data_IF_067759347740
#
_entry.id   IF_067759347740
#
_cell.length_a   1.000
_cell.length_b   1.000
_cell.length_c   1.000
_cell.angle_alpha   90.00
_cell.angle_beta   90.00
_cell.angle_gamma   90.00
#
_symmetry.space_group_name_H-M   'P 1'
#
loop_
_entity.id
_entity.type
_entity.pdbx_description
1 polymer ?
#
# COMPACT_ATOMS: atom_id res chain seq x y z
N UNK A 1 7.78 -1.42 -29.91
CA UNK A 1 7.21 -1.22 -28.47
C UNK A 1 5.76 -1.59 -27.81
N UNK A 2 5.32 -0.73 -29.13
CA UNK A 2 3.41 -1.20 -29.09
C UNK A 2 2.74 -2.31 -28.38
N UNK A 3 3.23 -3.47 -29.08
CA UNK A 3 2.88 -5.07 -28.68
C UNK A 3 3.65 -5.29 -26.64
N UNK A 4 4.30 -4.48 -26.47
CA UNK A 4 4.63 -4.53 -25.08
C UNK A 4 3.88 -3.63 -23.81
N UNK A 5 3.73 -2.68 -24.46
CA UNK A 5 3.48 -1.36 -23.85
C UNK A 5 1.59 -1.48 -23.09
N UNK A 6 0.75 -2.55 -23.79
CA UNK A 6 -0.49 -2.86 -23.06
C UNK A 6 -0.55 -4.30 -22.64
N UNK A 7 0.99 -5.05 -22.27
CA UNK A 7 1.08 -6.03 -21.46
C UNK A 7 1.32 -6.00 -20.12
N UNK A 8 0.59 -6.52 -19.10
CA UNK A 8 0.85 -6.62 -17.95
C UNK A 8 2.14 -7.21 -17.82
N UNK A 9 2.92 -6.06 -16.52
CA UNK A 9 4.47 -6.06 -16.25
C UNK A 9 5.14 -7.08 -15.73
N UNK A 10 4.21 -8.62 -15.12
CA UNK A 10 5.00 -9.74 -14.87
C UNK A 10 5.15 -10.78 -16.06
N UNK A 11 4.12 -9.86 -17.15
CA UNK A 11 4.17 -10.83 -18.75
C UNK A 11 5.70 -10.92 -18.98
N UNK A 12 5.78 -9.13 -18.76
CA UNK A 12 7.39 -8.62 -19.92
C UNK A 12 8.50 -9.03 -18.61
N UNK A 13 8.38 -9.05 -17.14
CA UNK A 13 9.60 -9.53 -16.39
C UNK A 13 9.97 -10.93 -16.65
N UNK A 14 9.16 -12.12 -16.68
CA UNK A 14 9.16 -13.21 -17.06
C UNK A 14 10.30 -13.49 -18.17
N UNK A 15 9.53 -12.69 -19.56
CA UNK A 15 9.67 -13.08 -20.80
C UNK A 15 11.27 -12.25 -20.61
N UNK A 16 11.34 -10.74 -20.04
CA UNK A 16 12.73 -10.05 -20.02
C UNK A 16 13.58 -9.53 -18.67
N UNK A 17 13.93 -10.42 -17.77
CA UNK A 17 13.91 -10.82 -16.35
C UNK A 17 14.93 -9.46 -15.99
N UNK A 18 15.89 -8.74 -16.89
CA UNK A 18 16.25 -7.07 -17.25
C UNK A 18 15.69 -6.06 -16.77
N UNK A 19 14.45 -6.12 -17.50
CA UNK A 19 13.19 -5.17 -17.00
C UNK A 19 13.00 -4.80 -15.48
N UNK A 20 13.03 -5.66 -14.97
CA UNK A 20 12.66 -5.59 -13.21
C UNK A 20 13.99 -4.82 -12.88
N UNK A 21 14.94 -4.99 -12.70
CA UNK A 21 16.30 -3.97 -11.97
C UNK A 21 16.19 -2.40 -13.20
N UNK A 22 16.25 -2.43 -14.48
CA UNK A 22 15.35 -1.24 -15.04
C UNK A 22 14.61 -0.58 -14.45
N UNK A 23 13.44 -1.02 -14.10
CA UNK A 23 12.17 -0.10 -13.33
C UNK A 23 12.61 0.15 -12.06
N UNK A 24 13.43 -0.72 -11.60
CA UNK A 24 13.82 -0.55 -9.74
C UNK A 24 14.84 0.81 -9.81
N UNK A 25 15.72 0.67 -11.05
CA UNK A 25 16.63 1.91 -11.42
C UNK A 25 15.88 3.36 -11.04
N UNK A 26 14.58 3.53 -11.69
CA UNK A 26 14.00 4.65 -11.88
C UNK A 26 12.75 4.26 -10.46
N UNK A 27 12.94 3.71 -9.37
CA UNK A 27 12.14 3.88 -7.90
C UNK A 27 10.81 3.00 -8.94
N UNK A 28 10.40 2.59 -9.46
CA UNK A 28 9.31 1.59 -9.99
C UNK A 28 9.73 -0.09 -9.53
N UNK A 29 8.96 -0.48 -8.08
CA UNK A 29 9.27 -1.48 -7.82
C UNK A 29 7.87 -2.22 -7.85
N UNK A 30 7.51 -3.16 -8.98
CA UNK A 30 6.97 -3.69 -9.83
C UNK A 30 7.04 -5.32 -9.68
N UNK A 31 8.57 -5.64 -9.24
CA UNK A 31 8.57 -7.04 -9.25
C UNK A 31 8.09 -7.24 -8.14
N UNK A 32 7.97 -7.42 -7.01
CA UNK A 32 7.25 -8.03 -5.90
C UNK A 32 5.71 -8.28 -5.92
N UNK A 33 5.01 -7.74 -6.60
CA UNK A 33 3.90 -8.08 -6.84
C UNK A 33 3.38 -9.28 -7.70
N UNK A 34 2.60 -9.78 -6.48
CA UNK A 34 2.01 -11.12 -7.30
C UNK A 34 1.20 -10.99 -8.08
N UNK A 35 -0.06 -9.98 -8.12
CA UNK A 35 -0.56 -9.85 -9.12
C UNK A 35 0.27 -9.69 -10.64
N UNK A 36 0.63 -8.46 -10.59
CA UNK A 36 1.40 -8.14 -12.35
C UNK A 36 0.97 -8.32 -13.19
N UNK A 37 -0.34 -7.48 -13.25
CA UNK A 37 -1.56 -6.93 -14.36
C UNK A 37 -1.27 -5.83 -14.75
N UNK A 38 -0.43 -5.13 -14.46
CA UNK A 38 -0.45 -3.36 -14.51
C UNK A 38 0.24 -3.31 -16.23
N UNK A 39 -0.55 -3.10 -16.33
CA UNK A 39 0.31 -2.70 -17.99
C UNK A 39 1.59 -1.44 -17.81
N UNK A 40 2.72 -1.80 -19.01
CA UNK A 40 3.36 -1.29 -18.48
C UNK A 40 3.84 0.04 -18.80
N UNK A 41 2.62 1.20 -19.84
CA UNK A 41 2.54 1.97 -20.07
C UNK A 41 1.94 2.79 -19.16
N UNK A 42 1.20 1.87 -18.09
CA UNK A 42 0.56 2.86 -16.72
C UNK A 42 1.10 2.68 -15.85
N UNK A 43 2.01 1.70 -15.34
CA UNK A 43 3.03 2.06 -14.54
C UNK A 43 3.74 3.27 -14.61
N UNK A 44 4.51 3.87 -16.28
CA UNK A 44 5.07 4.48 -16.15
C UNK A 44 4.99 5.98 -16.27
N UNK A 45 3.33 5.95 -16.46
CA UNK A 45 2.19 7.10 -16.77
C UNK A 45 2.30 7.81 -14.92
N UNK A 46 1.68 6.68 -14.27
CA UNK A 46 1.44 6.81 -12.62
C UNK A 46 2.42 6.66 -12.18
N UNK A 47 3.71 6.64 -12.26
CA UNK A 47 5.18 6.84 -11.35
C UNK A 47 5.59 8.37 -11.87
N UNK A 48 4.91 8.93 -12.74
CA UNK A 48 5.23 10.31 -12.88
C UNK A 48 6.72 10.74 -13.14
N UNK A 49 7.63 10.53 -13.77
CA UNK A 49 8.87 10.72 -13.85
C UNK A 49 9.19 11.54 -14.43
N UNK A 50 10.27 12.64 -14.82
CA UNK A 50 10.62 13.49 -15.53
C UNK A 50 10.22 13.22 -17.03
N UNK A 51 10.26 13.82 -18.16
CA UNK A 51 9.80 13.47 -19.82
C UNK A 51 11.48 13.08 -19.76
N UNK A 52 12.17 13.31 -19.93
CA UNK A 52 13.73 12.76 -20.15
C UNK A 52 14.12 11.65 -19.42
N UNK A 53 13.70 11.54 -17.93
CA UNK A 53 13.92 10.30 -17.21
C UNK A 53 12.83 8.84 -17.64
N UNK A 54 11.29 9.55 -18.53
CA UNK A 54 10.96 8.37 -19.08
C UNK A 54 11.18 8.18 -20.03
N UNK A 55 11.57 8.77 -20.87
CA UNK A 55 12.17 8.71 -22.31
C UNK A 55 13.30 7.73 -21.99
N UNK A 56 14.48 8.24 -21.27
CA UNK A 56 15.75 7.19 -20.83
C UNK A 56 15.14 5.50 -20.45
N UNK A 57 14.54 5.88 -19.75
CA UNK A 57 13.41 4.58 -19.00
C UNK A 57 13.28 3.74 -20.63
N UNK A 58 12.19 4.24 -20.82
CA UNK A 58 11.79 3.64 -22.31
C UNK A 58 12.76 3.16 -23.50
N UNK A 59 13.54 4.04 -23.63
CA UNK A 59 14.60 3.32 -24.54
C UNK A 59 15.67 1.98 -23.68
N UNK A 60 16.12 2.25 -22.78
CA UNK A 60 17.05 1.33 -21.67
C UNK A 60 15.82 -0.22 -21.84
N UNK A 61 14.40 0.14 -21.90
CA UNK A 61 13.29 -1.04 -21.77
C UNK A 61 13.55 -1.76 -23.13
N UNK A 62 13.40 -0.39 -24.39
CA UNK A 62 13.62 -0.76 -25.60
C UNK A 62 14.41 -1.78 -26.18
N UNK A 63 15.84 -1.34 -25.93
CA UNK A 63 17.10 -2.11 -26.07
C UNK A 63 17.08 -3.40 -25.91
N UNK A 64 16.18 -3.96 -24.45
CA UNK A 64 16.06 -5.24 -23.73
C UNK A 64 15.48 -5.84 -24.95
N UNK A 65 14.55 -5.67 -25.34
CA UNK A 65 13.33 -6.09 -25.65
C UNK A 65 13.31 -6.19 -26.77
N UNK A 66 14.41 -5.80 -28.12
CA UNK A 66 14.84 -5.62 -29.37
C UNK A 66 16.13 -5.37 -29.43
N UNK A 67 16.98 -6.11 -29.52
CA UNK A 67 18.67 -5.94 -29.05
C UNK A 67 19.04 -5.35 -30.71
N UNK A 68 19.65 -4.63 -30.96
CA UNK A 68 20.44 -3.97 -31.69
C UNK A 68 19.42 -3.55 -32.96
N UNK A 69 18.36 -3.44 -32.83
CA UNK A 69 16.97 -2.19 -33.31
C UNK A 69 16.76 -1.22 -33.05
N UNK A 70 16.77 0.07 -33.66
CA UNK A 70 16.69 1.29 -33.79
C UNK A 70 15.38 1.54 -33.93
N UNK A 71 14.32 1.27 -32.08
CA UNK A 71 13.20 1.69 -32.00
C UNK A 71 12.83 3.14 -31.90
N UNK A 72 11.93 3.53 -32.52
CA UNK A 72 11.74 4.61 -32.11
C UNK A 72 10.70 5.05 -31.56
N UNK A 73 10.86 5.23 -30.24
CA UNK A 73 9.70 5.62 -28.88
C UNK A 73 8.86 6.49 -29.53
N UNK A 74 7.52 6.56 -29.06
CA UNK A 74 6.77 7.35 -29.37
C UNK A 74 7.10 9.12 -28.77
N UNK A 75 6.94 10.24 -29.79
CA UNK A 75 7.09 11.65 -28.48
C UNK A 75 5.92 11.39 -27.37
N UNK A 76 6.77 11.04 -25.81
CA UNK A 76 6.32 11.50 -24.79
C UNK A 76 5.48 13.19 -24.53
N UNK A 77 4.16 13.18 -24.32
CA UNK A 77 3.69 14.20 -23.34
C UNK A 77 4.58 15.31 -22.97
N UNK A 78 4.56 16.39 -23.66
CA UNK A 78 5.23 17.74 -22.76
C UNK A 78 4.92 17.35 -20.83
N UNK A 79 5.56 16.83 -20.25
CA UNK A 79 5.25 17.12 -19.06
C UNK A 79 6.45 17.63 -18.02
N UNK A 80 5.66 18.39 -17.23
CA UNK A 80 6.74 19.87 -16.62
C UNK A 80 7.69 19.16 -15.70
N UNK A 81 9.04 19.91 -16.12
CA UNK A 81 10.24 19.21 -15.08
C UNK A 81 9.58 18.84 -13.80
N UNK A 82 9.74 17.51 -13.34
CA UNK A 82 8.91 17.36 -12.04
C UNK A 82 10.80 17.82 -10.95
N UNK A 83 10.24 18.83 -10.06
CA UNK A 83 11.24 19.28 -9.24
C UNK A 83 10.63 18.53 -7.98
N UNK A 84 11.46 17.66 -7.15
CA UNK A 84 11.74 16.95 -6.09
C UNK A 84 10.76 18.04 -5.14
N UNK A 85 9.92 18.76 -5.07
CA UNK A 85 9.01 19.48 -4.25
C UNK A 85 8.36 17.87 -3.41
N UNK A 86 8.34 18.41 -2.17
CA UNK A 86 7.54 17.28 -1.16
C UNK A 86 6.30 17.46 -1.57
N UNK A 87 5.25 16.06 -1.42
CA UNK A 87 4.37 15.44 -1.88
C UNK A 87 3.84 16.59 -0.93
N UNK A 88 2.68 17.46 -1.43
CA UNK A 88 1.84 18.08 -0.94
C UNK A 88 0.26 17.54 -1.73
N UNK A 89 -0.37 16.63 -0.46
CA UNK A 89 -1.90 16.37 -0.66
C UNK A 89 -2.94 17.38 -0.52
N UNK A 90 -3.61 17.24 -1.55
CA UNK A 90 -5.26 18.03 -0.31
C UNK A 90 -5.43 17.64 0.73
N UNK A 91 -6.50 18.29 1.20
CA UNK A 91 -7.03 17.79 2.79
C UNK A 91 -7.83 16.22 2.48
N UNK A 92 -8.32 15.96 1.57
CA UNK A 92 -8.89 13.95 2.03
C UNK A 92 -7.96 13.39 1.86
N UNK A 93 -6.78 13.65 0.68
CA UNK A 93 -5.29 12.49 0.59
C UNK A 93 -4.58 12.47 1.86
N UNK A 94 -4.55 13.81 2.27
CA UNK A 94 -3.98 13.97 3.61
C UNK A 94 -4.38 13.04 4.83
N UNK A 95 -5.74 13.21 5.27
CA UNK A 95 -6.23 12.46 6.10
C UNK A 95 -6.03 10.96 6.09
N UNK A 96 -6.06 10.09 5.43
CA UNK A 96 -5.41 8.70 4.59
C UNK A 96 -4.22 8.73 5.01
N UNK A 97 -3.36 9.37 4.19
CA UNK A 97 -1.70 9.52 4.88
C UNK A 97 -1.80 9.65 6.69
N UNK A 98 -2.90 10.21 6.86
CA UNK A 98 -2.34 10.57 8.53
C UNK A 98 -2.49 9.48 9.08
N UNK A 99 -3.70 8.52 8.81
CA UNK A 99 -4.19 7.34 9.15
C UNK A 99 -3.72 6.42 8.88
N UNK A 100 -2.19 6.22 8.23
CA UNK A 100 -1.52 4.79 7.87
C UNK A 100 -0.36 5.66 9.37
N UNK A 101 -0.39 6.49 9.75
CA UNK A 101 0.67 6.44 10.92
C UNK A 101 0.67 5.79 12.16
N UNK A 102 -0.90 5.70 12.58
CA UNK A 102 -0.93 4.48 13.55
C UNK A 102 -0.99 3.09 13.48
N UNK A 103 -1.32 3.01 11.77
CA UNK A 103 -1.38 1.25 11.35
C UNK A 103 0.43 1.15 10.90
N UNK A 104 1.24 1.99 10.70
CA UNK A 104 2.91 1.84 10.70
C UNK A 104 3.35 1.39 11.98
N UNK A 105 2.68 2.34 12.86
CA UNK A 105 3.37 2.34 13.74
C UNK A 105 2.78 0.66 14.42
N UNK A 106 1.75 0.51 14.36
CA UNK A 106 1.41 -1.24 14.59
C UNK A 106 1.83 -1.94 14.30
N UNK A 107 2.17 -2.01 12.88
CA UNK A 107 2.79 -3.18 11.63
C UNK A 107 4.24 -3.43 12.40
N UNK A 108 5.32 -2.23 13.05
CA UNK A 108 5.94 -2.01 13.30
C UNK A 108 6.39 -2.70 14.81
N UNK A 109 5.61 -3.02 15.45
CA UNK A 109 5.41 -3.80 16.77
C UNK A 109 5.13 -4.88 16.53
N UNK A 110 4.99 -5.70 15.29
CA UNK A 110 4.40 -6.92 15.20
C UNK A 110 5.48 -7.75 15.52
N UNK A 111 6.93 -7.63 14.79
CA UNK A 111 7.94 -8.94 15.30
C UNK A 111 8.02 -8.86 16.98
N UNK A 112 7.93 -7.78 17.56
CA UNK A 112 7.95 -8.10 18.91
C UNK A 112 6.98 -8.43 19.84
N UNK A 113 5.71 -8.22 18.95
CA UNK A 113 4.28 -9.08 19.50
C UNK A 113 4.92 -10.62 19.03
N UNK A 114 5.26 -10.99 17.87
CA UNK A 114 5.60 -12.51 17.87
C UNK A 114 6.49 -13.18 18.50
N UNK A 115 7.57 -12.66 18.92
CA UNK A 115 8.68 -13.21 19.81
C UNK A 115 8.07 -13.38 21.25
N UNK A 116 6.76 -12.42 21.58
CA UNK A 116 6.19 -12.31 23.20
C UNK A 116 4.96 -13.06 23.02
N UNK A 117 4.61 -13.76 21.58
CA UNK A 117 3.54 -14.60 22.07
C UNK A 117 3.08 -15.44 23.02
N UNK A 118 2.42 -15.43 23.92
CA UNK A 118 1.70 -15.97 25.06
C UNK A 118 -0.07 -16.48 25.22
N UNK A 119 -0.08 -17.46 24.19
CA UNK A 119 -1.81 -17.77 24.41
C UNK A 119 -1.65 -19.01 25.03
N UNK A 120 -1.32 -18.76 26.64
CA UNK A 120 -1.51 -19.38 27.60
C UNK A 120 -2.16 -18.72 28.78
N UNK A 121 -1.63 -17.87 28.37
CA UNK A 121 -2.52 -16.39 29.79
C UNK A 121 -3.54 -15.98 29.03
N UNK A 122 -4.24 -15.51 29.58
CA UNK A 122 -6.01 -14.84 29.27
C UNK A 122 -5.04 -12.98 28.47
N UNK A 123 -4.41 -12.82 29.38
CA UNK A 123 -4.00 -11.22 29.30
C UNK A 123 -2.90 -11.34 27.54
N UNK A 124 -1.80 -12.33 27.28
CA UNK A 124 -1.68 -12.90 26.28
C UNK A 124 -2.25 -13.14 24.81
N UNK A 125 -3.20 -14.15 25.18
CA UNK A 125 -4.73 -13.94 24.19
C UNK A 125 -5.19 -12.76 24.20
N UNK A 126 -5.58 -11.51 25.44
CA UNK A 126 -6.37 -10.56 25.12
C UNK A 126 -5.54 -9.10 24.30
N UNK A 127 -4.56 -9.46 24.57
CA UNK A 127 -3.40 -8.45 23.51
C UNK A 127 -3.25 -8.86 22.11
N UNK A 128 -3.41 -10.31 22.21
CA UNK A 128 -4.14 -10.37 19.97
C UNK A 128 -5.15 -9.86 19.99
N UNK A 129 -6.07 -10.18 20.56
CA UNK A 129 -7.40 -9.97 20.11
C UNK A 129 -7.77 -8.39 20.18
N UNK A 130 -6.87 -7.65 20.83
CA UNK A 130 -7.20 -6.17 20.51
C UNK A 130 -6.23 -5.47 19.37
N UNK A 131 -5.24 -5.85 19.28
CA UNK A 131 -4.24 -5.78 18.04
C UNK A 131 -5.06 -6.71 16.83
N UNK A 132 -6.08 -7.61 16.80
CA UNK A 132 -7.26 -7.74 15.70
C UNK A 132 -7.88 -6.95 15.37
N UNK A 133 -8.45 -6.01 16.36
CA UNK A 133 -9.59 -5.48 16.76
C UNK A 133 -9.00 -4.08 16.15
N UNK A 134 -8.34 -3.39 16.30
CA UNK A 134 -7.38 -2.30 15.48
C UNK A 134 -7.30 -2.53 14.04
N UNK A 135 -6.37 -3.88 13.62
CA UNK A 135 -7.01 -3.98 12.17
C UNK A 135 -8.34 -3.75 12.16
N UNK A 136 -8.99 -4.75 11.98
CA UNK A 136 -10.58 -4.84 11.77
C UNK A 136 -11.24 -3.29 11.82
N UNK A 137 -11.34 -3.21 12.54
CA UNK A 137 -11.98 -1.43 13.24
C UNK A 137 -11.43 -0.81 12.85
N UNK A 138 -9.87 -0.02 12.46
CA UNK A 138 -9.25 1.06 12.26
C UNK A 138 -8.74 1.19 10.94
N UNK A 139 -7.98 -0.25 10.37
CA UNK A 139 -7.61 -0.30 9.34
C UNK A 139 -8.47 -0.79 8.08
N UNK A 140 -9.61 -1.41 8.28
CA UNK A 140 -10.26 -1.89 7.66
C UNK A 140 -11.63 -1.20 7.60
N UNK A 141 -12.20 -1.68 8.68
CA UNK A 141 -13.91 -0.52 8.57
C UNK A 141 -13.92 0.78 8.65
N UNK A 142 -12.58 1.42 8.78
CA UNK A 142 -12.66 3.14 8.48
C UNK A 142 -11.63 3.68 7.63
N UNK A 143 -10.60 2.97 7.68
CA UNK A 143 -9.62 3.32 6.58
C UNK A 143 -9.85 2.62 5.07
N UNK A 144 -9.48 1.56 4.94
CA UNK A 144 -9.90 0.83 3.57
C UNK A 144 -10.98 1.15 3.25
N UNK A 145 -12.36 1.01 4.05
CA UNK A 145 -13.89 1.38 3.58
C UNK A 145 -13.77 2.80 3.09
N UNK A 146 -12.77 4.16 3.60
CA UNK A 146 -12.63 5.13 2.79
C UNK A 146 -12.74 5.13 1.58
N UNK A 147 -11.78 4.16 1.52
CA UNK A 147 -10.60 4.07 0.09
C UNK A 147 -11.94 3.28 -1.00
N UNK A 148 -11.99 2.06 -0.69
CA UNK A 148 -13.13 1.39 -1.24
C UNK A 148 -14.40 2.03 -1.84
N UNK A 149 -15.18 2.22 -0.66
CA UNK A 149 -16.44 3.10 -0.33
C UNK A 149 -16.64 4.35 -1.18
N UNK A 150 -16.05 5.15 -0.54
CA UNK A 150 -15.63 6.23 -0.87
C UNK A 150 -14.76 6.54 -2.64
N UNK A 151 -13.54 6.63 -2.08
CA UNK A 151 -12.46 6.91 -2.85
C UNK A 151 -12.08 6.18 -4.05
N UNK A 152 -12.47 5.44 -4.18
CA UNK A 152 -11.81 4.47 -4.99
C UNK A 152 -12.99 4.76 -6.69
N UNK A 153 -14.76 4.96 -5.83
CA UNK A 153 -15.76 5.50 -6.74
C UNK A 153 -15.63 6.77 -7.85
N UNK A 154 -14.62 7.25 -7.12
CA UNK A 154 -13.95 8.32 -8.16
C UNK A 154 -13.38 7.97 -9.83
N UNK A 155 -12.73 7.02 -9.48
CA UNK A 155 -12.15 6.67 -10.44
C UNK A 155 -12.34 4.95 -11.18
N UNK A 156 -11.83 4.50 -12.21
CA UNK A 156 -12.20 3.24 -13.13
C UNK A 156 -11.50 2.31 -12.02
N UNK A 157 -12.88 1.76 -11.55
CA UNK A 157 -12.91 0.64 -10.48
C UNK A 157 -12.16 -0.74 -10.88
N UNK A 158 -12.37 -0.84 -12.03
CA UNK A 158 -11.63 -2.20 -13.21
C UNK A 158 -10.25 -1.51 -13.61
N UNK A 159 -9.88 -0.43 -13.37
CA UNK A 159 -8.06 -0.32 -13.39
C UNK A 159 -7.44 -1.14 -12.59
N UNK A 160 -6.82 -1.79 -13.49
CA UNK A 160 -5.45 -2.75 -12.76
C UNK A 160 -4.62 -1.99 -11.79
N UNK A 161 -4.49 -0.84 -11.50
CA UNK A 161 -3.88 -0.06 -10.38
C UNK A 161 -4.95 -0.53 -9.09
N UNK A 162 -6.19 -0.02 -9.05
CA UNK A 162 -7.29 -0.48 -8.20
C UNK A 162 -7.39 -1.85 -7.88
N UNK A 163 -7.39 -2.87 -8.85
CA UNK A 163 -7.62 -4.46 -8.78
C UNK A 163 -6.64 -5.04 -7.46
N UNK A 164 -5.50 -4.57 -7.85
CA UNK A 164 -3.76 -4.89 -7.37
C UNK A 164 -4.23 -4.49 -5.46
N UNK A 165 -4.89 -2.99 -5.50
CA UNK A 165 -5.67 -2.60 -4.39
C UNK A 165 -6.34 -3.61 -3.57
N UNK A 166 -7.38 -3.34 -4.08
CA UNK A 166 -8.78 -4.96 -3.82
C UNK A 166 -8.34 -5.75 -3.18
N UNK A 167 -6.91 -6.42 -3.97
CA UNK A 167 -6.47 -7.66 -3.93
C UNK A 167 -6.03 -8.07 -3.02
N UNK A 168 -4.88 -6.75 -3.00
CA UNK A 168 -4.02 -6.67 -0.91
C UNK A 168 -5.22 -6.57 -0.03
N UNK A 169 -6.36 -5.63 0.30
CA UNK A 169 -7.45 -5.58 1.09
C UNK A 169 -7.88 -6.95 1.57
N UNK A 170 -8.27 -7.15 0.22
CA UNK A 170 -8.97 -9.32 0.56
C UNK A 170 -8.19 -10.03 0.95
N UNK A 171 -6.51 -10.05 0.76
CA UNK A 171 -5.83 -10.99 1.36
C UNK A 171 -5.64 -10.54 2.52
N UNK A 172 -5.37 -9.27 3.08
CA UNK A 172 -5.21 -8.51 4.57
C UNK A 172 -6.63 -9.24 5.19
N UNK A 173 -7.77 -9.14 4.90
CA UNK A 173 -8.71 -9.70 5.60
C UNK A 173 -8.76 -11.19 5.25
N UNK A 174 -8.03 -12.30 4.76
CA UNK A 174 -7.98 -13.13 4.65
C UNK A 174 -6.81 -13.65 5.91
N UNK A 175 -5.96 -12.99 6.26
CA UNK A 175 -4.82 -13.08 7.11
C UNK A 175 -5.51 -12.92 8.76
N UNK A 176 -6.74 -11.85 9.27
CA UNK A 176 -7.20 -12.03 10.02
C UNK A 176 -7.91 -13.20 10.08
N UNK A 177 -8.55 -13.49 9.69
CA UNK A 177 -9.57 -14.46 9.72
C UNK A 177 -8.49 -15.52 9.88
N UNK A 178 -7.14 -15.92 9.42
CA UNK A 178 -6.39 -16.90 9.70
C UNK A 178 -5.96 -16.48 11.46
N UNK A 179 -5.30 -16.04 11.72
CA UNK A 179 -5.35 -15.62 13.11
C UNK A 179 -6.16 -15.66 13.90
N UNK A 180 -7.40 -15.36 13.71
CA UNK A 180 -8.68 -15.18 14.73
C UNK A 180 -8.54 -17.28 15.10
N UNK A 181 -8.47 -18.20 13.55
CA UNK A 181 -8.45 -19.54 13.92
C UNK A 181 -7.13 -20.35 14.65
N UNK A 182 -6.27 -19.66 14.63
CA UNK A 182 -4.98 -19.75 15.59
C UNK A 182 -5.40 -19.62 16.76
N UNK A 183 -5.97 -18.53 16.22
CA UNK A 183 -5.96 -18.18 18.49
C UNK A 183 -7.05 -18.89 19.08
N UNK A 184 -8.25 -19.49 18.64
CA UNK A 184 -9.17 -20.05 18.89
C UNK A 184 -8.39 -21.49 19.18
N UNK A 185 -7.23 -22.23 18.44
CA UNK A 185 -6.70 -23.06 18.28
C UNK A 185 -5.05 -22.82 19.08
N UNK A 186 -5.20 -22.23 19.96
CA UNK A 186 -3.91 -21.58 20.11
C UNK A 186 -2.78 -21.79 19.56
N UNK A 187 -2.40 -22.13 18.20
CA UNK A 187 -1.48 -21.84 17.26
C UNK A 187 -0.52 -21.22 16.87
N UNK A 188 0.08 -20.85 17.99
CA UNK A 188 1.01 -20.18 17.76
C UNK A 188 2.14 -19.70 17.05
N UNK A 189 2.27 -20.63 15.86
CA UNK A 189 3.14 -20.80 15.13
C UNK A 189 2.34 -20.50 13.61
N UNK A 190 0.90 -20.59 13.88
CA UNK A 190 0.19 -20.24 12.55
C UNK A 190 -0.10 -18.32 12.78
N UNK A 191 -0.16 -18.39 14.31
CA UNK A 191 -0.75 -16.80 14.17
C UNK A 191 0.48 -16.08 13.67
N UNK A 192 1.95 -16.18 14.85
CA UNK A 192 3.21 -15.79 13.94
C UNK A 192 3.12 -15.37 12.74
N UNK A 193 3.06 -16.69 11.85
CA UNK A 193 3.33 -16.58 10.47
C UNK A 193 2.38 -15.73 9.92
N UNK A 194 1.12 -15.56 10.32
CA UNK A 194 -0.28 -14.63 10.30
C UNK A 194 -0.29 -13.10 10.06
N UNK A 195 0.61 -13.06 11.27
CA UNK A 195 0.65 -11.65 12.03
C UNK A 195 1.78 -11.02 10.74
N UNK A 196 2.94 -11.88 10.73
CA UNK A 196 4.39 -11.29 10.09
C UNK A 196 3.89 -11.16 8.71
N UNK A 197 3.09 -12.06 7.94
CA UNK A 197 2.58 -11.87 6.70
C UNK A 197 1.92 -10.56 6.60
N UNK A 198 0.68 -10.24 7.55
CA UNK A 198 0.17 -9.20 7.77
C UNK A 198 1.00 -7.65 7.16
N UNK A 199 1.54 -7.80 8.39
CA UNK A 199 2.44 -6.88 8.37
C UNK A 199 3.52 -6.39 7.34
N UNK A 200 3.97 -7.79 6.48
CA UNK A 200 4.52 -7.52 4.94
C UNK A 200 3.74 -6.85 4.38
N UNK A 201 2.63 -8.02 4.00
CA UNK A 201 1.71 -6.82 3.04
C UNK A 201 1.45 -5.62 3.32
N UNK A 202 0.99 -5.03 4.26
CA UNK A 202 0.44 -3.37 4.65
C UNK A 202 2.35 -2.47 4.60
N UNK A 203 2.99 -2.84 4.76
CA UNK A 203 3.80 -2.23 4.38
C UNK A 203 4.28 -2.27 3.73
N UNK A 204 4.08 -3.00 2.20
CA UNK A 204 3.93 -3.04 1.28
C UNK A 204 2.96 -1.92 0.33
N UNK A 205 1.74 -2.36 0.74
CA UNK A 205 0.15 -1.46 0.58
C UNK A 205 0.20 -0.03 0.59
N UNK A 206 0.64 0.45 2.11
CA UNK A 206 0.34 1.67 2.04
C UNK A 206 1.97 2.39 1.45
N UNK A 207 2.90 1.76 1.21
CA UNK A 207 3.89 2.31 0.23
C UNK A 207 3.28 3.03 -0.97
N UNK A 208 2.73 1.88 -1.53
CA UNK A 208 2.23 2.26 -2.85
C UNK A 208 1.16 2.92 -2.88
N UNK A 209 0.48 3.34 -1.75
CA UNK A 209 -0.51 4.35 -1.42
C UNK A 209 0.15 5.75 -1.04
N UNK A 210 1.08 5.88 -0.34
CA UNK A 210 1.43 7.13 0.16
C UNK A 210 2.12 7.56 -0.84
N UNK A 211 3.19 6.57 -1.78
CA UNK A 211 4.08 7.43 -3.03
C UNK A 211 3.99 7.27 -4.07
N UNK A 212 2.47 6.62 -4.25
CA UNK A 212 2.18 6.29 -6.29
C UNK A 212 1.11 6.52 -6.44
N UNK A 213 0.02 6.16 -5.68
CA UNK A 213 -1.30 5.62 -5.63
C UNK A 213 -2.22 7.30 -5.19
N UNK A 214 -2.07 7.57 -4.19
CA UNK A 214 -2.39 8.85 -3.36
C UNK A 214 -2.65 9.94 -4.32
N UNK A 215 -0.90 10.34 -4.41
CA UNK A 215 -0.43 11.25 -5.21
C UNK A 215 -1.11 11.67 -6.55
N UNK A 216 -1.31 10.25 -7.58
CA UNK A 216 -1.86 9.60 -8.81
C UNK A 216 -3.30 10.25 -8.72
N UNK A 217 -3.87 9.85 -8.03
CA UNK A 217 -5.58 10.27 -7.47
C UNK A 217 -5.60 11.64 -7.34
N UNK A 218 -4.89 12.02 -6.78
CA UNK A 218 -4.73 13.97 -6.01
C UNK A 218 -4.30 14.41 -7.27
N UNK A 219 -3.75 14.40 -8.52
CA UNK A 219 -3.39 14.81 -9.49
C UNK A 219 -4.89 14.84 -10.48
N UNK A 220 -5.80 13.92 -10.20
CA UNK A 220 -6.48 13.82 -11.40
C UNK A 220 -8.15 13.75 -10.91
N UNK A 221 -7.51 14.47 -9.75
CA UNK A 221 -9.02 15.36 -8.83
C UNK A 221 -8.76 16.31 -9.12
N UNK A 222 -10.54 16.86 -9.38
CA UNK A 222 -10.90 18.05 -9.39
C UNK A 222 -11.41 18.95 -8.24
N UNK A 223 -11.45 20.63 -8.04
CA UNK A 223 -11.64 20.90 -6.98
C UNK A 223 -12.62 20.56 -6.31
N UNK A 224 -13.80 20.39 -6.58
CA UNK A 224 -15.41 19.96 -6.43
C UNK A 224 -15.50 18.41 -5.81
N UNK A 225 -14.76 17.71 -6.76
CA UNK A 225 -14.15 16.38 -6.37
C UNK A 225 -13.59 16.21 -4.86
N UNK A 226 -12.84 16.87 -4.56
CA UNK A 226 -11.45 17.07 -3.58
C UNK A 226 -12.48 17.68 -2.54
N UNK A 227 -13.22 18.58 -3.02
CA UNK A 227 -14.69 19.01 -1.98
C UNK A 227 -15.28 18.25 -1.24
N UNK A 228 -15.74 17.41 -1.97
CA UNK A 228 -17.02 16.74 -2.17
C UNK A 228 -16.57 15.05 -1.08
N UNK A 229 -15.39 14.62 -1.04
CA UNK A 229 -14.54 14.16 -0.65
C UNK A 229 -13.91 14.20 0.64
N UNK A 230 -13.73 15.44 0.93
CA UNK A 230 -13.78 15.86 2.33
C UNK A 230 -14.56 15.81 3.15
N UNK A 231 -15.79 15.99 2.51
CA UNK A 231 -17.17 15.74 3.49
C UNK A 231 -17.51 14.71 3.67
N UNK A 232 -17.36 13.97 2.88
CA UNK A 232 -17.80 12.22 3.23
C UNK A 232 -16.94 11.63 3.86
N UNK A 233 -15.69 11.65 3.87
CA UNK A 233 -14.55 11.19 5.10
C UNK A 233 -14.68 12.10 6.42
N UNK A 234 -15.40 13.41 6.69
CA UNK A 234 -15.88 13.77 7.51
C UNK A 234 -16.97 13.48 8.19
N UNK A 235 -18.02 12.87 7.32
CA UNK A 235 -18.91 12.18 7.65
C UNK A 235 -18.58 10.78 8.48
N UNK A 236 -17.86 9.92 8.00
CA UNK A 236 -17.10 8.43 8.56
C UNK A 236 -16.89 8.99 9.53
N UNK A 237 -16.23 9.99 10.05
CA UNK A 237 -15.46 10.49 10.95
C UNK A 237 -16.47 10.78 12.17
N UNK A 238 -17.27 11.44 11.73
CA UNK A 238 -18.21 11.90 12.77
C UNK A 238 -19.08 10.14 13.19
N UNK A 239 -19.42 9.12 12.32
CA UNK A 239 -20.03 8.10 12.68
C UNK A 239 -19.63 7.01 13.32
N UNK A 240 -18.19 7.08 13.05
CA UNK A 240 -17.69 5.75 13.67
C UNK A 240 -17.55 6.02 15.22
N UNK A 241 -18.12 6.84 16.17
CA UNK A 241 -18.80 6.75 17.32
C UNK A 241 -17.57 6.15 18.46
N UNK A 242 -16.42 5.72 17.65
CA UNK A 242 -15.21 5.71 18.50
C UNK A 242 -13.79 6.27 18.18
N UNK A 243 -13.36 7.31 19.43
CA UNK A 243 -11.91 7.92 19.17
C UNK A 243 -10.85 7.06 18.69
N UNK A 244 -9.90 7.65 17.65
CA UNK A 244 -8.57 7.33 17.25
C UNK A 244 -7.86 6.68 18.66
N UNK A 245 -7.53 7.63 19.55
CA UNK A 245 -7.59 7.49 20.84
C UNK A 245 -7.42 6.31 21.64
N UNK A 246 -7.92 5.34 21.14
CA UNK A 246 -8.43 3.51 21.90
C UNK A 246 -7.13 3.15 21.23
N UNK A 247 -6.99 3.13 20.11
CA UNK A 247 -5.77 2.35 19.35
C UNK A 247 -4.28 3.08 19.44
N UNK A 248 -4.95 4.13 19.46
CA UNK A 248 -3.77 5.57 19.88
C UNK A 248 -2.94 4.96 20.86
N UNK A 249 -3.94 4.81 22.11
CA UNK A 249 -3.44 3.80 23.58
C UNK A 249 -2.91 2.54 23.53
N UNK A 250 -3.69 2.06 22.67
CA UNK A 250 -3.09 0.72 22.65
C UNK A 250 -1.64 0.40 22.08
N UNK A 251 -1.53 0.98 20.70
CA UNK A 251 -0.19 1.22 20.20
C UNK A 251 1.09 2.13 21.26
N UNK A 252 0.40 2.99 21.88
CA UNK A 252 1.64 3.45 22.51
C UNK A 252 1.89 2.58 23.82
N UNK A 253 0.95 2.12 24.93
CA UNK A 253 0.82 0.79 25.89
C UNK A 253 1.86 -0.35 25.13
N UNK A 254 1.93 -0.64 23.98
CA UNK A 254 2.82 -1.58 23.54
C UNK A 254 4.24 -0.96 22.93
N UNK A 255 4.40 0.45 22.59
CA UNK A 255 5.64 1.09 22.49
C UNK A 255 6.32 1.01 23.76
N UNK A 256 5.81 1.30 24.69
CA UNK A 256 6.43 1.50 26.45
C UNK A 256 6.74 0.36 26.70
N UNK A 257 5.37 -0.53 26.24
CA UNK A 257 6.27 -2.29 27.30
C UNK A 257 7.27 -2.93 26.48
N UNK A 258 7.04 -2.78 25.16
CA UNK A 258 8.52 -3.03 24.25
C UNK A 258 9.50 -2.35 24.21
N UNK A 259 9.77 -0.75 23.84
CA UNK A 259 10.90 -0.11 24.30
C UNK A 259 11.33 -0.15 25.22
N UNK A 260 10.96 -0.11 26.60
CA UNK A 260 11.78 -0.39 27.40
C UNK A 260 12.27 -1.42 28.00
N UNK A 261 12.03 -2.85 27.46
CA UNK A 261 13.24 -4.05 27.40
C UNK A 261 13.89 -4.28 26.60
N UNK A 262 13.76 -3.41 25.65
CA UNK A 262 15.36 -3.28 25.14
C UNK A 262 16.52 -2.00 25.68
N UNK A 263 15.84 -1.14 26.38
CA UNK A 263 16.44 -0.33 27.30
C UNK A 263 17.37 -0.80 28.33
N UNK A 264 16.56 -2.17 28.68
CA UNK A 264 16.98 -2.67 30.12
C UNK A 264 17.62 -4.25 29.85
N UNK A 265 17.51 -4.61 28.72
CA UNK A 265 18.56 -5.90 28.39
C UNK A 265 19.62 -5.22 27.56
#
# INVERSE_FOLDING_TARGET
MEQFLNKGIKEVIDRFPEVEKILDEYGIGCGPCSVGICELKDIVDIHNLPAEQEQELMHKIAAIIYPGQDIQLPEGKKKAPAVKEEIKFSPPMKKLVDEHVLIKRWIALIPAVVENLDLESEEGRQLILDGIDMIRSYADKYHHAKEEDILFKYFDEDSEILQVMYEDHTTGRGHVKAMLEALKGKDKISLGKHLMAYRDLLTGHIKKEDEILFPWMDRNLATPQVDDLLSKFNEVDQQMGFTSEKYESFVLMLEIKFYQKERLS
#
